data_IF_615439025214
#
_entry.id   IF_615439025214
#
_cell.length_a   1.000
_cell.length_b   1.000
_cell.length_c   1.000
_cell.angle_alpha   90.00
_cell.angle_beta   90.00
_cell.angle_gamma   90.00
#
_symmetry.space_group_name_H-M   'P 1'
#
loop_
_entity.id
_entity.type
_entity.pdbx_description
1 polymer ?
#
# COMPACT_ATOMS: atom_id res chain seq x y z
N UNK A 1 -8.51 -0.35 -9.61
CA UNK A 1 -9.59 0.80 -10.59
C UNK A 1 -8.26 0.54 -12.06
N UNK A 2 -6.78 0.55 -12.04
CA UNK A 2 -5.73 0.15 -13.07
C UNK A 2 -6.16 -1.38 -13.85
N UNK A 3 -5.80 -1.82 -12.59
CA UNK A 3 -6.00 -3.69 -13.10
C UNK A 3 -7.17 -3.53 -13.35
N UNK A 4 -8.08 -3.16 -12.83
CA UNK A 4 -9.90 -3.06 -13.32
C UNK A 4 -10.12 -2.79 -15.14
N UNK A 5 -9.60 -1.74 -15.46
CA UNK A 5 -9.21 -1.11 -16.67
C UNK A 5 -8.67 -2.41 -17.55
N UNK A 6 -7.74 -2.64 -17.21
CA UNK A 6 -6.94 -3.77 -17.95
C UNK A 6 -8.00 -4.86 -18.38
N UNK A 7 -8.51 -5.32 -17.21
CA UNK A 7 -9.46 -6.34 -17.28
C UNK A 7 -10.59 -6.54 -18.05
N UNK A 8 -10.97 -5.03 -18.12
CA UNK A 8 -12.28 -4.67 -19.24
C UNK A 8 -11.96 -4.47 -20.31
N UNK A 9 -10.36 -4.13 -20.80
CA UNK A 9 -10.22 -4.10 -22.54
C UNK A 9 -9.77 -5.23 -22.53
N UNK A 10 -9.19 -6.70 -21.96
CA UNK A 10 -8.68 -7.91 -21.85
C UNK A 10 -9.33 -8.86 -20.82
N UNK A 11 -10.48 -9.17 -21.04
CA UNK A 11 -11.18 -10.13 -20.14
C UNK A 11 -10.30 -11.71 -19.89
N UNK A 12 -9.79 -12.23 -20.88
CA UNK A 12 -8.90 -13.12 -20.85
C UNK A 12 -7.58 -12.72 -20.53
N UNK A 13 -7.03 -11.80 -20.11
CA UNK A 13 -5.51 -11.60 -19.65
C UNK A 13 -5.13 -12.61 -18.63
N UNK A 14 -4.13 -13.04 -18.56
CA UNK A 14 -2.96 -14.24 -17.47
C UNK A 14 -2.78 -13.37 -16.91
N UNK A 15 -3.53 -13.38 -15.44
CA UNK A 15 -2.95 -12.84 -14.15
C UNK A 15 -3.76 -13.84 -13.19
N UNK A 16 -2.96 -13.84 -12.02
CA UNK A 16 -3.17 -14.87 -10.85
C UNK A 16 -4.80 -13.84 -10.42
N UNK A 17 -5.97 -14.32 -9.85
CA UNK A 17 -7.07 -13.51 -9.36
C UNK A 17 -6.64 -13.40 -8.10
N UNK A 18 -7.27 -12.12 -7.79
CA UNK A 18 -6.92 -11.33 -6.32
C UNK A 18 -7.39 -11.12 -5.88
N UNK A 19 -7.83 -10.53 -4.79
CA UNK A 19 -8.69 -9.48 -3.62
C UNK A 19 -7.58 -8.48 -3.14
N UNK A 20 -8.44 -8.11 -3.02
CA UNK A 20 -7.43 -6.22 -2.43
C UNK A 20 -8.46 -5.97 -1.42
N UNK A 21 -8.22 -6.55 -0.14
CA UNK A 21 -8.67 -6.16 1.20
C UNK A 21 -7.91 -4.54 2.13
N UNK A 22 -8.72 -3.91 2.36
CA UNK A 22 -8.52 -2.66 2.72
C UNK A 22 -9.44 -2.56 4.29
N UNK A 23 -8.37 -2.09 5.33
CA UNK A 23 -9.05 -2.12 6.75
C UNK A 23 -8.31 -0.78 7.14
N UNK A 24 -9.06 0.41 7.48
CA UNK A 24 -8.93 1.70 7.60
C UNK A 24 -10.01 2.70 8.39
N UNK A 25 -9.58 3.45 8.97
CA UNK A 25 -10.11 4.51 9.83
C UNK A 25 -10.11 5.79 9.35
N UNK A 26 -11.04 6.91 9.62
CA UNK A 26 -10.56 8.53 9.27
C UNK A 26 -11.45 9.05 10.66
N UNK A 27 -10.39 9.83 10.97
CA UNK A 27 -10.75 10.85 12.13
C UNK A 27 -11.76 11.71 11.40
N UNK A 28 -12.72 12.32 12.61
CA UNK A 28 -13.72 12.55 11.98
C UNK A 28 -13.93 13.72 11.45
N UNK A 29 -13.09 14.96 11.37
CA UNK A 29 -12.63 15.75 10.73
C UNK A 29 -11.69 15.90 9.37
N UNK A 30 -11.31 14.66 9.39
CA UNK A 30 -10.38 14.20 7.69
C UNK A 30 -11.44 13.95 6.87
N UNK A 31 -11.77 14.90 6.32
CA UNK A 31 -12.45 14.68 5.00
C UNK A 31 -12.22 13.61 3.88
N UNK A 32 -10.69 13.93 3.61
CA UNK A 32 -10.29 13.30 2.23
C UNK A 32 -9.99 12.17 2.86
N UNK A 33 -9.63 11.42 3.91
CA UNK A 33 -9.82 10.27 4.28
C UNK A 33 -10.72 9.42 4.29
N UNK A 34 -12.26 10.12 4.71
CA UNK A 34 -13.03 9.56 4.24
C UNK A 34 -14.03 9.50 3.15
N UNK A 35 -13.66 10.74 2.07
CA UNK A 35 -13.92 10.18 0.79
C UNK A 35 -13.07 9.33 -0.05
N UNK A 36 -11.55 8.56 0.67
CA UNK A 36 -10.99 7.84 -0.14
C UNK A 36 -11.25 6.34 0.25
N UNK A 37 -11.99 6.69 1.70
CA UNK A 37 -12.61 5.48 2.41
C UNK A 37 -13.89 5.01 1.49
N UNK A 38 -14.98 6.05 1.16
CA UNK A 38 -15.92 6.23 0.18
C UNK A 38 -15.57 5.53 -1.67
N UNK A 39 -14.40 6.26 -2.18
CA UNK A 39 -14.12 5.64 -3.27
C UNK A 39 -13.81 4.14 -2.95
N UNK A 40 -13.10 3.35 -2.15
CA UNK A 40 -12.44 2.03 -1.90
C UNK A 40 -14.30 1.43 -2.16
N UNK A 41 -14.70 1.65 -1.51
CA UNK A 41 -16.27 1.13 -1.61
C UNK A 41 -16.65 1.15 -2.89
N UNK A 42 -17.03 2.28 -3.14
CA UNK A 42 -17.86 2.66 -4.33
C UNK A 42 -17.29 1.70 -5.85
N UNK A 43 -15.52 1.71 -5.56
CA UNK A 43 -14.83 0.67 -6.30
C UNK A 43 -15.21 -0.54 -6.38
N UNK A 44 -15.25 -1.15 -5.70
CA UNK A 44 -15.41 -2.40 -4.91
C UNK A 44 -17.11 -2.94 -5.58
N UNK A 45 -18.22 -2.18 -5.51
CA UNK A 45 -19.21 -2.09 -5.87
C UNK A 45 -19.35 -2.35 -7.33
N UNK A 46 -18.75 -1.44 -7.72
CA UNK A 46 -18.73 -1.16 -9.39
C UNK A 46 -17.85 -2.77 -9.71
N UNK A 47 -16.67 -2.77 -9.17
CA UNK A 47 -15.67 -4.53 -9.55
C UNK A 47 -16.05 -5.76 -9.16
N UNK A 48 -16.73 -5.73 -7.94
CA UNK A 48 -17.60 -6.92 -7.08
C UNK A 48 -18.89 -7.52 -7.76
N UNK A 49 -19.68 -6.53 -8.44
CA UNK A 49 -20.55 -6.98 -9.71
C UNK A 49 -20.72 -6.53 -11.30
N UNK A 50 -19.35 -6.53 -11.41
CA UNK A 50 -19.24 -6.78 -13.29
C UNK A 50 -18.16 -8.77 -13.16
N UNK A 51 -19.74 -9.16 -14.10
CA UNK A 51 -19.41 -10.46 -14.05
C UNK A 51 -18.32 -10.73 -15.45
N UNK A 52 -17.97 -9.59 -16.31
CA UNK A 52 -17.25 -9.75 -17.33
C UNK A 52 -16.11 -9.75 -17.38
N UNK A 53 -15.02 -9.45 -15.87
CA UNK A 53 -13.51 -10.04 -15.50
C UNK A 53 -13.81 -11.27 -14.99
N UNK A 54 -14.30 -12.16 -14.92
CA UNK A 54 -14.83 -13.32 -14.67
C UNK A 54 -13.94 -13.63 -13.10
N UNK A 55 -14.06 -12.83 -12.40
CA UNK A 55 -14.08 -12.98 -11.25
C UNK A 55 -12.32 -12.72 -10.74
N UNK A 56 -11.72 -12.63 -11.53
CA UNK A 56 -10.34 -12.15 -11.23
C UNK A 56 -10.05 -11.52 -10.28
N UNK A 57 -11.01 -10.04 -9.89
CA UNK A 57 -10.45 -9.55 -8.95
C UNK A 57 -11.86 -8.78 -8.43
N UNK A 58 -11.49 -8.80 -6.94
CA UNK A 58 -12.28 -8.68 -5.84
C UNK A 58 -11.85 -7.96 -5.23
N UNK A 59 -12.42 -6.76 -4.19
CA UNK A 59 -12.30 -5.80 -3.72
C UNK A 59 -13.30 -5.75 -2.59
N UNK A 60 -12.42 -5.43 -1.02
CA UNK A 60 -13.11 -6.06 0.49
C UNK A 60 -12.92 -4.94 0.93
N UNK A 61 -13.51 -4.07 1.95
CA UNK A 61 -13.59 -3.22 2.57
C UNK A 61 -13.33 -3.54 3.81
N UNK A 62 -13.13 -4.02 5.06
CA UNK A 62 -12.94 -4.57 6.21
C UNK A 62 -13.69 -3.22 7.22
N UNK A 63 -15.33 -3.41 6.97
CA UNK A 63 -15.41 -2.76 8.52
C UNK A 63 -15.02 -2.73 9.68
N UNK A 64 -15.55 -1.44 10.64
CA UNK A 64 -15.28 -1.54 12.16
C UNK A 64 -13.34 -2.02 12.30
N UNK A 65 -12.87 -1.29 11.73
CA UNK A 65 -11.81 -1.32 11.82
C UNK A 65 -10.81 -1.33 13.30
N UNK A 66 -10.85 -2.19 14.07
CA UNK A 66 -10.04 -2.08 15.30
C UNK A 66 -8.57 -2.67 15.52
N UNK A 67 -8.14 -2.17 16.81
CA UNK A 67 -6.78 -2.85 16.74
C UNK A 67 -6.32 -4.57 16.40
N UNK A 68 -7.26 -5.38 16.88
CA UNK A 68 -7.10 -6.52 16.27
C UNK A 68 -7.42 -6.55 14.99
N UNK A 69 -7.83 -5.72 14.06
CA UNK A 69 -7.93 -5.74 12.60
C UNK A 69 -6.48 -4.80 11.90
N UNK A 70 -6.13 -3.78 12.80
CA UNK A 70 -5.46 -3.09 12.56
C UNK A 70 -4.00 -3.59 11.97
N UNK A 71 -3.90 -4.83 12.12
CA UNK A 71 -2.30 -5.37 11.86
C UNK A 71 -1.82 -5.52 10.40
N UNK A 72 -2.72 -5.00 9.81
CA UNK A 72 -2.89 -5.44 8.23
C UNK A 72 -2.96 -4.63 7.13
N UNK A 73 -2.24 -2.96 7.19
CA UNK A 73 -2.51 -2.40 5.59
C UNK A 73 -1.36 -1.54 6.60
N UNK A 74 -0.12 -1.30 5.47
CA UNK A 74 0.94 -0.09 5.81
C UNK A 74 1.01 -0.10 4.03
N UNK A 75 1.24 1.51 3.94
CA UNK A 75 1.45 2.40 2.77
C UNK A 75 3.04 3.33 2.76
N UNK A 76 3.72 3.48 1.67
CA UNK A 76 4.60 4.46 1.13
C UNK A 76 5.03 5.72 1.86
N UNK A 77 6.48 5.50 1.22
CA UNK A 77 7.69 6.86 1.18
C UNK A 77 7.36 7.92 2.34
N UNK A 78 6.40 8.31 3.12
CA UNK A 78 6.44 9.15 4.55
C UNK A 78 5.63 8.82 5.55
N UNK A 79 6.06 6.93 5.88
CA UNK A 79 5.76 6.44 6.80
C UNK A 79 7.37 6.55 8.16
N UNK A 80 6.74 6.94 9.21
CA UNK A 80 8.31 6.78 9.77
C UNK A 80 8.44 5.56 10.20
N UNK A 81 7.50 4.82 10.58
CA UNK A 81 8.38 3.23 10.79
C UNK A 81 6.74 2.17 10.05
N UNK A 82 5.62 2.34 10.00
CA UNK A 82 5.02 1.46 9.59
C UNK A 82 5.21 0.43 10.84
N UNK A 83 3.62 -0.55 11.54
CA UNK A 83 4.11 -1.78 12.08
C UNK A 83 3.36 -3.13 11.82
N UNK A 84 2.52 -2.53 10.53
CA UNK A 84 1.62 -3.91 10.11
C UNK A 84 2.87 -4.64 9.50
N UNK A 85 3.76 -4.34 8.26
CA UNK A 85 4.33 -4.85 7.61
C UNK A 85 4.92 -5.89 8.48
N UNK A 86 6.07 -5.37 9.71
CA UNK A 86 6.28 -6.43 10.33
C UNK A 86 5.38 -7.53 11.35
N UNK A 87 4.64 -7.26 11.22
CA UNK A 87 3.46 -8.29 11.71
C UNK A 87 3.19 -9.37 10.57
N UNK A 88 2.45 -8.87 9.73
CA UNK A 88 2.75 -9.52 8.08
C UNK A 88 3.96 -10.41 7.70
N UNK A 89 4.97 -9.85 8.11
CA UNK A 89 6.49 -10.91 8.31
C UNK A 89 6.37 -11.87 8.97
N UNK A 90 6.41 -11.60 10.15
CA UNK A 90 6.02 -12.54 11.04
C UNK A 90 4.91 -13.64 10.54
N UNK A 91 3.68 -13.43 10.17
CA UNK A 91 3.49 -14.64 9.86
C UNK A 91 3.13 -15.03 8.33
N UNK A 92 4.74 -14.47 7.81
CA UNK A 92 4.85 -15.42 6.69
C UNK A 92 4.56 -14.34 5.38
N UNK A 93 3.85 -13.52 5.36
CA UNK A 93 3.51 -12.47 4.01
C UNK A 93 4.14 -12.02 3.64
N UNK A 94 4.80 -11.66 2.07
CA UNK A 94 5.38 -11.02 1.18
C UNK A 94 5.49 -9.87 1.06
N UNK A 95 6.26 -9.18 1.68
CA UNK A 95 6.25 -7.72 1.46
C UNK A 95 5.97 -6.81 0.04
N UNK A 96 5.18 -6.05 -0.17
CA UNK A 96 5.14 -5.10 -1.26
C UNK A 96 5.46 -3.65 -0.65
N UNK A 97 6.31 -3.06 -0.90
CA UNK A 97 6.69 -1.65 -0.64
C UNK A 97 8.03 -0.77 -1.05
N UNK A 98 7.84 0.53 -0.83
CA UNK A 98 8.84 1.37 -0.96
C UNK A 98 9.87 1.41 0.37
N UNK A 99 11.09 1.70 -0.44
CA UNK A 99 12.36 1.60 0.82
C UNK A 99 12.26 2.96 1.64
N UNK A 100 11.69 2.73 2.61
CA UNK A 100 11.42 3.59 3.35
C UNK A 100 11.15 2.96 4.77
N UNK A 101 10.54 3.94 5.93
CA UNK A 101 10.29 2.95 7.58
C UNK A 101 11.40 1.50 7.88
N UNK A 102 10.40 0.84 8.47
CA UNK A 102 10.61 -0.08 8.80
C UNK A 102 11.23 -1.45 7.79
N UNK A 103 10.68 -0.77 6.25
CA UNK A 103 10.79 -1.88 5.36
C UNK A 103 12.40 -2.04 4.97
N UNK A 104 13.24 -0.45 4.75
CA UNK A 104 14.43 -0.99 5.06
C UNK A 104 15.07 -1.81 6.19
N UNK A 105 14.72 -1.65 7.41
CA UNK A 105 15.26 -2.82 8.40
C UNK A 105 14.98 -4.07 7.61
N UNK A 106 13.48 -4.74 7.52
CA UNK A 106 13.40 -5.84 7.07
C UNK A 106 13.81 -6.32 5.84
N UNK A 107 14.22 -5.13 4.65
CA UNK A 107 14.80 -5.88 3.52
C UNK A 107 16.46 -5.97 4.29
N UNK A 108 17.08 -5.52 5.33
CA UNK A 108 18.10 -5.66 5.93
C UNK A 108 18.26 -7.20 6.64
N UNK A 109 17.03 -7.43 7.06
CA UNK A 109 17.01 -8.86 7.97
C UNK A 109 16.67 -9.84 7.02
N UNK A 110 15.96 -9.97 6.25
CA UNK A 110 15.31 -10.79 4.83
C UNK A 110 16.11 -10.99 3.80
N UNK A 111 16.93 -9.88 3.67
CA UNK A 111 17.48 -9.50 1.77
C UNK A 111 16.42 -9.05 0.90
N UNK A 112 16.71 -8.38 0.08
CA UNK A 112 15.95 -7.68 -0.85
C UNK A 112 15.41 -8.04 -1.81
N UNK A 113 15.95 -9.42 -2.15
CA UNK A 113 14.96 -10.31 -2.96
C UNK A 113 14.37 -11.30 -2.44
N UNK A 114 14.22 -10.71 -1.27
CA UNK A 114 12.37 -11.57 -0.32
C UNK A 114 11.57 -10.92 -0.19
N UNK A 115 11.77 -9.52 -0.84
CA UNK A 115 10.76 -8.48 -0.89
C UNK A 115 10.39 -7.65 -2.37
N UNK A 116 9.47 -7.63 -2.40
CA UNK A 116 8.93 -6.27 -3.45
C UNK A 116 8.88 -5.28 -3.49
N UNK A 117 10.17 -4.88 -3.76
CA UNK A 117 10.15 -3.54 -3.88
C UNK A 117 9.76 -2.51 -4.83
N UNK A 118 9.54 -1.18 -5.00
CA UNK A 118 9.14 -0.16 -5.91
C UNK A 118 9.36 1.31 -5.07
N UNK A 119 9.15 1.82 -6.02
CA UNK A 119 9.16 3.52 -5.85
C UNK A 119 10.60 3.87 -6.07
N UNK A 120 10.30 5.16 -5.92
CA UNK A 120 11.35 6.44 -5.29
C UNK A 120 12.32 6.09 -4.57
N UNK A 121 13.39 6.17 -4.20
CA UNK A 121 14.03 6.01 -3.17
C UNK A 121 13.91 7.40 -2.21
N UNK A 122 14.29 7.12 -1.03
CA UNK A 122 14.70 8.71 -0.05
C UNK A 122 15.23 9.81 -0.20
N UNK A 123 16.53 9.43 -1.32
CA UNK A 123 17.58 10.04 -1.53
C UNK A 123 16.71 11.59 -2.84
N UNK A 124 15.91 10.31 -3.79
CA UNK A 124 15.36 10.87 -4.85
C UNK A 124 14.07 11.79 -4.62
N UNK A 125 13.84 11.02 -3.53
CA UNK A 125 12.29 12.01 -3.07
C UNK A 125 12.75 13.73 -2.45
N UNK A 126 13.89 13.09 -1.62
CA UNK A 126 14.37 14.58 -1.48
C UNK A 126 14.97 15.49 -2.25
N UNK A 127 15.69 15.25 -3.29
CA UNK A 127 16.06 15.75 -4.07
C UNK A 127 14.87 16.52 -4.71
N UNK A 128 13.58 15.80 -5.19
CA UNK A 128 12.80 16.53 -5.89
C UNK A 128 11.90 17.49 -4.86
N UNK A 129 12.13 17.27 -4.00
CA UNK A 129 11.81 18.10 -2.64
C UNK A 129 12.09 19.72 -2.60
N UNK A 130 13.24 19.81 -3.17
CA UNK A 130 14.40 20.97 -2.66
C UNK A 130 14.82 20.98 -3.86
N UNK A 131 14.76 20.41 -5.48
CA UNK A 131 15.23 20.37 -6.61
C UNK A 131 14.03 21.32 -7.24
N UNK A 132 12.84 20.54 -7.13
CA UNK A 132 11.17 20.33 -7.90
C UNK A 132 11.87 19.05 -9.09
N UNK A 133 11.09 19.87 -10.50
CA UNK A 133 11.43 18.98 -11.67
C UNK A 133 9.97 17.90 -11.31
N UNK A 134 9.22 17.86 -10.45
CA UNK A 134 8.23 17.08 -10.69
C UNK A 134 6.71 17.58 -10.66
N UNK A 135 6.25 17.26 -11.89
CA UNK A 135 5.01 17.84 -12.43
C UNK A 135 3.88 16.45 -12.77
N UNK A 136 3.21 16.07 -11.36
CA UNK A 136 1.96 14.95 -11.83
C UNK A 136 1.08 15.37 -13.21
N UNK A 137 0.54 16.74 -13.70
CA UNK A 137 0.40 17.03 -14.96
C UNK A 137 0.82 16.16 -15.93
N UNK A 138 2.21 16.19 -16.03
CA UNK A 138 2.93 15.54 -16.82
C UNK A 138 2.62 14.33 -17.07
N UNK A 139 2.84 13.41 -16.15
CA UNK A 139 1.88 11.95 -16.14
C UNK A 139 0.66 11.99 -16.38
N UNK A 140 0.15 12.93 -16.15
CA UNK A 140 -1.40 12.82 -16.40
C UNK A 140 -1.98 13.06 -17.79
N UNK A 141 -1.17 13.89 -18.40
CA UNK A 141 -0.61 14.22 -19.88
C UNK A 141 -0.31 13.14 -21.02
N UNK A 142 0.52 12.73 -20.29
CA UNK A 142 1.87 11.24 -21.37
C UNK A 142 1.23 10.11 -20.80
N UNK A 143 0.50 9.71 -19.86
CA UNK A 143 0.43 8.51 -19.21
C UNK A 143 -1.60 7.90 -19.64
N UNK A 144 -1.48 7.55 -20.64
CA UNK A 144 -3.39 7.01 -20.86
C UNK A 144 -3.91 6.74 -19.94
N UNK A 145 -3.16 5.62 -19.33
CA UNK A 145 -3.95 4.41 -18.54
C UNK A 145 -4.42 5.51 -17.20
N UNK A 146 -3.45 5.69 -16.87
CA UNK A 146 -3.38 7.27 -15.55
C UNK A 146 -3.87 8.17 -15.35
N UNK A 147 -4.48 8.97 -16.97
CA UNK A 147 -5.22 9.50 -16.86
C UNK A 147 -6.60 9.13 -17.27
N UNK A 148 -6.82 7.94 -17.38
CA UNK A 148 -8.32 7.40 -17.64
C UNK A 148 -8.56 6.98 -15.95
N UNK A 149 -7.95 6.51 -15.32
CA UNK A 149 -8.08 6.43 -13.71
C UNK A 149 -8.85 7.35 -13.44
N UNK A 150 -7.80 8.67 -13.23
CA UNK A 150 -8.03 9.89 -12.67
C UNK A 150 -9.20 10.36 -13.37
N UNK A 151 -9.44 10.33 -14.63
CA UNK A 151 -11.20 11.04 -15.30
C UNK A 151 -12.06 10.33 -14.35
N UNK A 152 -11.68 8.74 -14.02
CA UNK A 152 -13.32 8.14 -13.73
C UNK A 152 -13.43 8.71 -12.07
N UNK A 153 -12.28 9.34 -11.68
CA UNK A 153 -12.83 9.66 -10.58
C UNK A 153 -13.82 10.89 -10.25
N UNK A 154 -13.85 11.86 -11.73
CA UNK A 154 -14.90 12.89 -11.68
C UNK A 154 -15.79 12.98 -12.85
N UNK A 155 -15.85 11.74 -13.56
CA UNK A 155 -17.22 11.85 -14.96
C UNK A 155 -18.54 10.72 -14.35
N UNK A 156 -18.53 10.22 -12.91
CA UNK A 156 -19.25 9.90 -12.62
C UNK A 156 -19.30 7.97 -12.40
N UNK A 157 -17.91 7.84 -13.07
CA UNK A 157 -17.90 6.17 -13.39
C UNK A 157 -18.07 5.15 -12.29
N UNK A 158 -17.44 5.55 -10.94
CA UNK A 158 -17.73 5.27 -9.60
C UNK A 158 -18.67 6.35 -8.37
N UNK A 159 -19.03 6.84 -9.14
CA UNK A 159 -20.39 7.73 -8.16
C UNK A 159 -21.32 8.90 -9.59
N UNK A 160 -22.83 8.00 -10.04
CA UNK A 160 -23.37 8.39 -11.23
C UNK A 160 -24.19 9.25 -11.10
N UNK A 161 -24.38 9.32 -9.45
CA UNK A 161 -25.89 10.52 -8.76
C UNK A 161 -24.61 11.64 -8.43
N UNK A 162 -23.58 11.47 -8.38
CA UNK A 162 -22.49 12.92 -7.58
C UNK A 162 -21.17 12.76 -8.72
N UNK A 163 -21.06 13.04 -9.55
CA UNK A 163 -19.64 12.87 -10.25
C UNK A 163 -18.60 13.85 -10.00
N UNK A 164 -19.32 15.17 -9.03
CA UNK A 164 -17.92 15.40 -8.64
C UNK A 164 -17.58 14.78 -6.82
N UNK A 165 -18.34 13.71 -6.35
CA UNK A 165 -17.97 13.47 -4.98
C UNK A 165 -16.39 13.08 -5.21
N UNK A 166 -15.88 12.86 -6.03
CA UNK A 166 -14.27 12.57 -5.81
C UNK A 166 -13.33 13.69 -6.33
N UNK A 167 -14.05 14.73 -6.45
CA UNK A 167 -13.12 15.83 -7.16
C UNK A 167 -11.97 16.05 -6.51
N UNK A 168 -12.45 16.08 -5.13
CA UNK A 168 -11.01 16.41 -3.72
C UNK A 168 -9.72 16.17 -3.91
N UNK A 169 -10.21 14.36 -4.33
CA UNK A 169 -8.82 13.31 -4.45
C UNK A 169 -8.23 13.89 -6.18
N UNK A 170 -9.21 13.91 -6.65
CA UNK A 170 -8.77 14.08 -7.85
C UNK A 170 -7.69 15.41 -7.89
N UNK A 171 -8.01 16.51 -7.64
CA UNK A 171 -7.59 18.04 -7.02
C UNK A 171 -6.16 17.86 -6.30
N UNK A 172 -6.54 16.92 -5.65
CA UNK A 172 -5.19 16.96 -4.34
C UNK A 172 -3.81 15.87 -5.41
N UNK A 173 -4.35 15.08 -6.34
CA UNK A 173 -2.77 14.32 -6.89
C UNK A 173 -2.42 14.99 -8.48
N UNK A 174 -3.31 16.13 -8.78
CA UNK A 174 -2.89 17.29 -10.39
C UNK A 174 -2.82 18.99 -9.97
N UNK A 175 -3.42 19.01 -9.08
CA UNK A 175 -3.56 21.08 -8.91
C UNK A 175 -2.86 21.02 -7.32
N UNK A 176 -2.26 22.06 -7.26
CA UNK A 176 -2.31 22.78 -6.09
C UNK A 176 -2.64 23.60 -5.76
N UNK A 177 -3.68 23.05 -4.83
CA UNK A 177 -3.83 24.05 -3.59
C UNK A 177 -3.60 24.95 -3.11
N UNK A 178 -3.68 26.10 -2.74
CA UNK A 178 -2.85 26.87 -1.35
C UNK A 178 -1.41 27.17 -1.14
N UNK A 179 -1.46 26.31 -0.61
CA UNK A 179 0.37 25.68 0.03
C UNK A 179 0.65 24.72 0.16
N UNK A 180 0.22 23.67 -0.55
CA UNK A 180 0.16 21.86 -0.59
C UNK A 180 0.38 21.65 -2.32
N UNK A 181 1.27 20.91 -2.16
CA UNK A 181 1.74 20.85 -4.13
C UNK A 181 1.46 19.53 -3.71
N UNK A 182 0.80 19.27 -5.30
CA UNK A 182 0.23 18.41 -5.86
C UNK A 182 0.66 16.93 -6.16
N UNK A 183 0.16 16.03 -5.50
CA UNK A 183 0.81 14.66 -4.84
C UNK A 183 2.09 14.54 -4.48
N UNK A 184 1.79 15.07 -2.79
CA UNK A 184 2.32 15.44 -1.83
C UNK A 184 2.98 13.92 -1.79
N UNK A 185 2.73 12.72 -1.71
CA UNK A 185 3.14 11.75 -1.52
C UNK A 185 3.70 10.61 -2.29
N UNK A 186 3.81 11.48 -3.83
CA UNK A 186 4.55 10.68 -5.16
C UNK A 186 3.81 9.46 -5.56
N UNK A 187 2.21 9.33 -5.23
CA UNK A 187 1.50 7.98 -5.80
C UNK A 187 1.80 8.32 -7.66
N UNK A 188 1.43 9.11 -8.52
CA UNK A 188 1.28 9.04 -9.54
C UNK A 188 3.03 8.80 -10.17
N UNK A 189 3.76 9.01 -9.64
CA UNK A 189 5.24 8.79 -10.02
C UNK A 189 5.78 7.55 -9.79
N UNK A 190 5.14 7.18 -8.47
CA UNK A 190 5.44 5.19 -8.08
C UNK A 190 4.76 4.17 -9.16
N UNK A 191 3.61 4.75 -9.40
CA UNK A 191 2.40 4.48 -9.94
C UNK A 191 2.84 3.08 -10.73
N UNK A 192 3.70 3.03 -11.70
CA UNK A 192 4.20 2.34 -12.94
C UNK A 192 5.34 1.40 -12.41
N UNK A 193 5.83 1.11 -11.17
CA UNK A 193 6.67 0.64 -10.55
C UNK A 193 6.22 -0.12 -9.78
N UNK A 194 4.70 0.54 -9.16
CA UNK A 194 4.04 -0.31 -8.43
C UNK A 194 3.43 -1.06 -8.75
N UNK A 195 2.82 -1.68 -10.38
CA UNK A 195 2.13 -2.24 -11.67
C UNK A 195 3.31 -3.19 -11.58
N UNK A 196 4.18 -2.60 -12.34
CA UNK A 196 5.34 -3.54 -12.41
C UNK A 196 5.67 -4.84 -11.45
N UNK A 197 5.74 -4.12 -9.61
CA UNK A 197 6.28 -4.59 -8.97
C UNK A 197 4.83 -5.88 -8.80
N UNK A 198 3.77 -5.54 -8.88
CA UNK A 198 2.78 -6.43 -8.96
C UNK A 198 2.54 -7.69 -10.19
N UNK A 199 2.88 -7.35 -11.35
CA UNK A 199 3.47 -8.48 -12.43
C UNK A 199 4.31 -8.99 -12.08
N UNK A 200 5.56 -9.04 -11.33
CA UNK A 200 6.27 -10.04 -10.37
C UNK A 200 5.81 -10.83 -9.37
N UNK A 201 4.89 -10.22 -8.40
CA UNK A 201 4.02 -10.81 -7.79
C UNK A 201 3.50 -12.16 -8.35
N UNK A 202 2.94 -11.94 -9.50
CA UNK A 202 2.39 -12.60 -10.26
C UNK A 202 3.16 -14.07 -10.80
N UNK A 203 4.37 -13.75 -11.00
CA UNK A 203 4.74 -14.45 -11.54
C UNK A 203 5.63 -15.66 -10.00
N UNK A 204 6.10 -14.83 -9.51
CA UNK A 204 6.72 -15.28 -8.13
C UNK A 204 5.83 -15.97 -7.29
N UNK A 205 4.54 -15.73 -7.49
CA UNK A 205 3.20 -16.59 -6.62
C UNK A 205 3.26 -18.13 -7.30
N UNK A 206 3.38 -17.95 -8.65
CA UNK A 206 2.93 -19.06 -9.72
C UNK A 206 4.17 -20.12 -9.18
N UNK A 207 5.24 -19.66 -8.89
CA UNK A 207 6.47 -20.72 -8.20
C UNK A 207 6.13 -20.97 -6.64
N UNK A 208 5.82 -21.92 -6.16
CA UNK A 208 4.73 -22.71 -4.65
C UNK A 208 6.23 -22.56 -3.76
N UNK A 209 7.04 -23.05 -4.73
CA UNK A 209 8.46 -23.84 -3.82
C UNK A 209 9.15 -22.44 -3.49
N UNK A 210 9.63 -21.36 -4.28
CA UNK A 210 9.95 -20.02 -4.29
C UNK A 210 9.04 -19.57 -3.29
N UNK A 211 7.69 -19.29 -3.39
CA UNK A 211 6.88 -18.72 -2.50
C UNK A 211 7.37 -19.14 -1.08
N UNK A 212 6.56 -20.35 -0.91
CA UNK A 212 6.73 -21.01 0.60
C UNK A 212 8.46 -20.88 1.24
N UNK A 213 9.58 -20.96 0.38
CA UNK A 213 10.42 -20.57 1.22
C UNK A 213 10.61 -19.16 1.26
N UNK A 214 10.56 -18.64 0.23
CA UNK A 214 10.62 -16.67 1.26
C UNK A 214 9.66 -16.39 2.20
N UNK A 215 8.59 -16.80 2.28
CA UNK A 215 7.40 -16.78 3.13
C UNK A 215 8.00 -17.43 4.43
N UNK A 216 8.72 -18.42 4.83
CA UNK A 216 9.36 -19.27 5.90
C UNK A 216 10.58 -17.91 6.07
N UNK A 217 11.03 -17.42 5.49
CA UNK A 217 12.76 -16.59 5.39
C UNK A 217 12.46 -15.71 6.44
N UNK A 218 10.79 -15.11 5.53
CA UNK A 218 10.27 -13.14 6.21
C UNK A 218 10.40 -13.90 8.13
N UNK A 219 9.15 -15.05 8.12
CA UNK A 219 8.80 -15.60 9.52
C UNK A 219 9.88 -15.53 10.25
N UNK A 220 11.06 -16.01 9.95
CA UNK A 220 12.44 -16.23 10.46
C UNK A 220 13.48 -15.49 11.05
N UNK A 221 13.29 -14.20 9.91
CA UNK A 221 13.95 -13.39 10.40
C UNK A 221 13.29 -11.90 10.91
N UNK A 222 11.61 -12.33 11.08
CA UNK A 222 11.44 -11.25 11.61
C UNK A 222 11.75 -11.35 13.75
N UNK A 223 12.40 -12.25 14.30
CA UNK A 223 12.59 -12.33 15.26
C UNK A 223 13.36 -10.60 16.00
N UNK A 224 14.02 -9.73 15.17
CA UNK A 224 14.56 -8.07 15.26
C UNK A 224 13.19 -7.85 15.40
N UNK A 225 12.00 -7.92 14.99
CA UNK A 225 10.77 -6.76 15.26
C UNK A 225 10.29 -7.39 16.59
N UNK A 226 10.14 -8.13 17.28
CA UNK A 226 9.66 -8.79 18.31
C UNK A 226 9.80 -7.42 19.27
N UNK A 227 8.29 -7.46 19.92
CA UNK A 227 8.49 -6.65 21.04
C UNK A 227 9.24 -7.26 22.49
N UNK A 228 9.44 -8.36 23.03
CA UNK A 228 10.06 -8.38 23.82
C UNK A 228 11.51 -8.02 23.69
N UNK A 229 12.12 -8.65 22.54
CA UNK A 229 13.50 -7.73 22.53
C UNK A 229 13.56 -6.76 22.75
N UNK A 230 12.75 -6.10 22.03
CA UNK A 230 12.52 -4.32 22.56
C UNK A 230 12.66 -3.86 23.56
N UNK A 231 11.93 -4.75 24.60
CA UNK A 231 11.63 -4.35 25.76
C UNK A 231 12.87 -4.72 26.66
N UNK A 232 13.23 -6.15 26.46
CA UNK A 232 15.01 -6.24 27.02
C UNK A 232 15.93 -5.46 26.66
N UNK A 233 15.69 -4.25 25.26
CA UNK A 233 16.72 -3.69 25.15
C UNK A 233 16.66 -2.65 26.02
N UNK A 234 15.36 -2.20 26.27
CA UNK A 234 15.03 -0.97 27.37
C UNK A 234 15.34 -1.06 28.69
N UNK A 235 15.64 -2.59 29.05
CA UNK A 235 15.51 -2.72 30.33
C UNK A 235 16.98 -2.91 30.43
N UNK A 236 17.79 -3.68 29.14
CA UNK A 236 19.21 -3.39 30.09
C UNK A 236 20.06 -1.96 29.22
N UNK A 237 19.35 -1.30 27.99
CA UNK A 237 20.05 -0.13 27.93
C UNK A 237 20.10 1.04 28.29
N UNK A 238 18.64 1.45 28.75
CA UNK A 238 18.05 2.45 29.11
C UNK A 238 17.85 2.41 30.43
N UNK A 239 16.95 1.83 31.26
CA UNK A 239 15.89 0.99 32.68
C UNK A 239 17.61 0.40 33.48
N UNK A 240 18.38 0.19 33.16
CA UNK A 240 19.04 -0.80 33.77
C UNK A 240 18.69 -1.88 35.00
N UNK A 241 18.05 -2.51 34.43
CA UNK A 241 16.74 -3.29 35.27
C UNK A 241 17.17 -4.82 35.00
N UNK A 242 16.94 -5.38 36.48
CA UNK A 242 17.35 -6.83 36.43
C UNK A 242 15.89 -7.52 36.43
N UNK A 243 15.98 -8.81 35.26
CA UNK A 243 14.71 -9.49 35.09
C UNK A 243 14.39 -10.15 36.74
N UNK A 244 12.73 -9.72 36.59
CA UNK A 244 12.76 -10.36 37.82
C UNK A 244 11.76 -11.61 37.62
N UNK A 245 11.72 -13.45 38.05
CA UNK A 245 11.25 -14.20 37.69
C UNK A 245 10.06 -14.42 38.11
N UNK A 246 8.95 -13.90 37.87
CA UNK A 246 7.72 -13.91 38.46
C UNK A 246 7.37 -15.34 38.31
N UNK A 247 6.78 -16.03 39.71
CA UNK A 247 6.15 -17.30 39.44
C UNK A 247 4.56 -17.18 39.76
N UNK A 248 3.87 -17.55 38.34
CA UNK A 248 2.60 -17.39 38.10
C UNK A 248 2.11 -18.72 39.22
N UNK A 249 0.98 -17.97 39.82
CA UNK A 249 0.66 -19.40 40.67
C UNK A 249 -0.67 -19.54 40.37
#
# INVERSE_FOLDING_TARGET
>A
MYLYNQLKDNPNMDIVPRTFIFGAKAAAGYKRAKLTIKLINNVADVINNDKSIGGKLKVVFIEDYRVSNAEQISTASKEASGTGNMKFMLNGALTIGTMDGANVEMAEEVGKENMFIFGASADEIINLENKGGYNPMDIFNNDQDIRRVLMQLINGYYSPQDPELFRDIYNSLLNTQSSDRADTYFILKDFRSYAEAHKKIDQAYRDEKWWARTAMLNTASAGKFSSDRTIEEYVRDIWHLKKIKVELK
#
